data_IF_846692287448
#
_entry.id   IF_846692287448
#
_cell.length_a   1.000
_cell.length_b   1.000
_cell.length_c   1.000
_cell.angle_alpha   90.00
_cell.angle_beta   90.00
_cell.angle_gamma   90.00
#
_symmetry.space_group_name_H-M   'P 1'
#
loop_
_entity.id
_entity.type
_entity.pdbx_description
1 polymer ?
#
# COMPACT_ATOMS: atom_id res chain seq x y z
N UNK A 1 1.76 17.66 -15.55
CA UNK A 1 2.32 16.78 -16.72
C UNK A 1 1.57 15.44 -16.14
N UNK A 2 0.71 14.31 -17.07
CA UNK A 2 0.33 12.91 -16.33
C UNK A 2 1.50 12.27 -16.88
N UNK A 3 1.79 11.32 -15.48
CA UNK A 3 3.52 10.36 -16.30
C UNK A 3 2.30 9.23 -16.58
N UNK A 4 2.69 8.59 -17.81
CA UNK A 4 1.58 7.20 -18.17
C UNK A 4 2.68 5.90 -17.96
N UNK A 5 2.44 5.20 -17.03
CA UNK A 5 2.64 4.04 -16.15
C UNK A 5 2.24 2.77 -16.81
N UNK A 6 3.08 1.77 -16.76
CA UNK A 6 2.43 0.19 -17.13
C UNK A 6 2.64 -0.87 -15.24
N UNK A 7 1.53 0.34 -14.77
CA UNK A 7 1.54 -0.22 -13.03
C UNK A 7 0.03 -0.93 -13.04
N UNK A 8 -0.30 -1.91 -12.57
CA UNK A 8 -1.77 -2.44 -12.49
C UNK A 8 -1.39 -2.26 -10.90
N UNK A 9 -2.91 -2.08 -10.67
CA UNK A 9 -3.15 -2.01 -9.09
C UNK A 9 -4.32 -3.42 -8.81
N UNK A 10 -4.22 -4.07 -8.38
CA UNK A 10 -5.06 -5.42 -7.74
C UNK A 10 -5.43 -4.45 -6.69
N UNK A 11 -6.90 -4.13 -6.37
CA UNK A 11 -7.67 -3.93 -5.23
C UNK A 11 -8.70 -4.95 -4.78
N UNK A 12 -9.46 -5.02 -3.58
CA UNK A 12 -10.82 -5.40 -3.49
C UNK A 12 -10.37 -6.09 -1.48
N UNK A 13 -12.04 -6.13 -1.63
CA UNK A 13 -11.88 -6.61 -0.04
C UNK A 13 -11.21 -7.73 0.66
N UNK A 14 -10.67 -8.30 2.18
CA UNK A 14 -10.01 -9.13 2.42
C UNK A 14 -11.03 -10.09 2.08
N UNK A 15 -10.11 -11.30 1.82
CA UNK A 15 -10.55 -12.79 1.36
C UNK A 15 -10.99 -12.78 0.04
N UNK A 16 -10.90 -11.71 -0.87
CA UNK A 16 -11.31 -11.46 -2.62
C UNK A 16 -10.20 -12.58 -3.35
N UNK A 17 -9.03 -13.22 -2.92
CA UNK A 17 -8.30 -14.27 -3.65
C UNK A 17 -7.16 -13.38 -4.18
N UNK A 18 -6.78 -12.15 -3.92
CA UNK A 18 -5.39 -11.39 -4.61
C UNK A 18 -4.44 -12.18 -4.51
N UNK A 19 -4.15 -11.86 -2.55
CA UNK A 19 -2.96 -12.50 -2.81
C UNK A 19 -2.35 -13.65 -3.71
N UNK A 20 -3.68 -14.48 -4.11
CA UNK A 20 -3.40 -15.78 -5.08
C UNK A 20 -2.78 -15.23 -6.42
N UNK A 21 -3.88 -14.36 -6.76
CA UNK A 21 -3.17 -13.88 -8.11
C UNK A 21 -1.96 -13.02 -8.03
N UNK A 22 -1.54 -12.27 -7.02
CA UNK A 22 -0.29 -11.68 -6.95
C UNK A 22 0.63 -12.76 -6.44
N UNK A 23 0.64 -14.14 -6.14
CA UNK A 23 1.55 -14.94 -6.30
C UNK A 23 1.56 -15.93 -7.58
N UNK A 24 0.50 -15.79 -8.06
CA UNK A 24 0.64 -16.65 -9.55
C UNK A 24 1.18 -15.72 -10.74
N UNK A 25 1.08 -13.86 -11.03
CA UNK A 25 1.76 -13.09 -10.90
C UNK A 25 3.04 -13.21 -11.30
N UNK A 26 3.72 -13.36 -9.80
CA UNK A 26 5.25 -13.35 -9.57
C UNK A 26 5.64 -14.48 -9.77
N UNK A 27 4.89 -16.11 -9.82
CA UNK A 27 5.73 -17.08 -10.36
C UNK A 27 5.89 -17.44 -11.85
N UNK A 28 4.99 -16.36 -12.43
CA UNK A 28 5.68 -16.27 -14.14
C UNK A 28 6.58 -14.95 -14.37
N UNK A 29 7.40 -14.67 -13.27
CA UNK A 29 8.40 -13.42 -13.58
C UNK A 29 8.22 -11.92 -13.41
N UNK A 30 6.56 -11.73 -13.00
CA UNK A 30 6.25 -10.82 -13.25
C UNK A 30 7.13 -9.90 -11.46
N UNK A 31 7.08 -8.54 -11.22
CA UNK A 31 7.62 -7.57 -10.52
C UNK A 31 6.05 -7.17 -10.04
N UNK A 32 5.97 -7.76 -8.53
CA UNK A 32 4.82 -7.77 -7.51
C UNK A 32 5.44 -6.77 -6.66
N UNK A 33 4.39 -6.22 -5.91
CA UNK A 33 4.78 -5.64 -4.86
C UNK A 33 3.51 -6.48 -3.33
N UNK A 34 4.32 -6.15 -2.35
CA UNK A 34 3.87 -7.33 -1.19
C UNK A 34 2.86 -6.09 -0.26
N UNK A 35 1.65 -6.47 0.64
CA UNK A 35 0.77 -5.78 1.04
C UNK A 35 1.56 -5.00 2.32
N UNK A 36 1.70 -3.74 1.93
CA UNK A 36 2.54 -2.09 2.82
C UNK A 36 1.96 -2.64 4.22
N UNK A 37 0.64 -2.85 4.30
CA UNK A 37 0.41 -3.18 5.89
C UNK A 37 0.98 -4.31 6.93
N UNK A 38 0.88 -5.51 6.36
CA UNK A 38 2.03 -6.44 6.70
C UNK A 38 3.44 -6.03 6.85
N UNK A 39 4.53 -5.20 6.28
CA UNK A 39 5.39 -4.92 6.62
C UNK A 39 5.16 -4.10 7.77
N UNK A 40 3.93 -3.06 8.23
CA UNK A 40 3.85 -2.02 9.12
C UNK A 40 3.63 -2.88 10.74
N UNK A 41 3.18 -3.95 10.59
CA UNK A 41 2.44 -4.75 11.28
C UNK A 41 3.80 -5.60 11.90
N UNK A 42 4.64 -6.33 10.88
CA UNK A 42 5.76 -7.21 11.54
C UNK A 42 6.67 -6.53 11.75
N UNK A 43 7.25 -5.41 11.20
CA UNK A 43 8.22 -4.38 12.01
C UNK A 43 8.07 -4.07 13.45
N UNK A 44 6.36 -3.62 13.81
CA UNK A 44 5.81 -3.45 15.08
C UNK A 44 6.15 -4.71 16.12
N UNK A 45 5.74 -5.83 15.56
CA UNK A 45 6.07 -7.23 16.42
C UNK A 45 7.48 -7.30 16.59
N UNK A 46 8.21 -7.29 15.32
CA UNK A 46 9.43 -7.28 15.68
C UNK A 46 10.42 -6.36 16.69
N UNK A 47 9.71 -5.47 17.31
CA UNK A 47 9.93 -4.02 18.22
C UNK A 47 9.40 -4.62 19.86
N UNK A 48 8.84 -6.20 19.65
CA UNK A 48 8.04 -6.06 20.85
C UNK A 48 6.92 -5.76 21.01
N UNK A 49 6.06 -5.78 19.84
CA UNK A 49 4.62 -4.56 20.12
C UNK A 49 3.65 -5.78 19.56
N UNK A 50 2.57 -5.67 20.29
CA UNK A 50 1.14 -6.32 19.82
C UNK A 50 0.67 -6.13 18.46
N UNK A 51 -0.24 -6.19 17.78
CA UNK A 51 -1.16 -6.32 16.69
C UNK A 51 -1.73 -4.80 17.27
N UNK A 52 -2.64 -5.10 18.65
CA UNK A 52 -3.46 -4.21 18.91
C UNK A 52 -2.78 -2.90 19.71
N UNK A 53 -1.29 -2.96 19.92
CA UNK A 53 -0.40 -1.59 20.56
C UNK A 53 -0.07 -0.90 18.98
N UNK A 54 0.00 -1.61 17.87
CA UNK A 54 0.28 -1.37 16.79
C UNK A 54 -0.81 -0.29 15.96
N UNK A 55 -2.08 -0.73 15.74
CA UNK A 55 -3.15 -0.74 15.55
C UNK A 55 -3.95 0.90 16.53
N UNK A 56 -3.42 1.07 17.87
CA UNK A 56 -4.15 1.42 18.55
C UNK A 56 -4.87 3.46 18.44
N UNK A 57 -3.27 3.53 17.40
CA UNK A 57 -3.49 4.73 17.00
C UNK A 57 -3.47 4.42 15.28
N UNK A 58 -4.96 4.24 15.03
CA UNK A 58 -5.35 4.19 13.49
C UNK A 58 -4.70 4.80 12.50
N UNK A 59 -4.98 6.56 12.68
CA UNK A 59 -4.26 7.76 12.01
C UNK A 59 -2.51 7.51 11.91
N UNK A 60 -1.98 7.17 12.95
CA UNK A 60 -0.59 6.93 12.68
C UNK A 60 -0.36 5.45 11.88
N UNK A 61 -1.18 4.61 11.68
CA UNK A 61 -0.66 3.32 11.57
C UNK A 61 -1.14 3.86 9.92
N UNK A 62 -2.01 4.02 9.59
CA UNK A 62 -2.54 4.16 7.91
C UNK A 62 -1.60 5.59 7.49
N UNK A 63 -1.01 6.35 8.16
CA UNK A 63 0.08 7.65 7.65
C UNK A 63 1.26 6.62 7.44
N UNK A 64 2.00 5.32 8.37
CA UNK A 64 3.04 4.71 8.33
C UNK A 64 3.09 4.17 6.81
N UNK A 65 1.89 3.32 6.77
CA UNK A 65 1.30 2.68 5.25
C UNK A 65 1.78 3.35 4.11
N UNK A 66 0.94 4.72 4.06
CA UNK A 66 1.36 5.27 3.04
C UNK A 66 2.78 6.25 2.85
N UNK A 67 3.06 6.32 3.78
CA UNK A 67 4.59 6.54 3.64
C UNK A 67 5.80 5.40 2.94
N UNK A 68 5.23 4.27 3.60
CA UNK A 68 6.18 3.17 2.58
C UNK A 68 5.55 2.96 1.21
N UNK A 69 4.53 3.10 0.92
CA UNK A 69 3.54 3.02 -0.25
C UNK A 69 4.81 4.13 -1.09
N UNK A 70 4.52 5.56 -0.51
CA UNK A 70 5.45 6.64 -1.60
C UNK A 70 6.66 6.52 -1.83
N UNK A 71 7.39 6.33 -0.90
CA UNK A 71 8.99 5.58 -0.73
C UNK A 71 8.71 4.56 -1.79
N UNK A 72 7.90 3.17 -2.21
CA UNK A 72 8.09 2.54 -2.99
C UNK A 72 8.16 2.86 -4.38
N UNK A 73 6.83 3.77 -4.63
CA UNK A 73 6.32 3.81 -5.53
C UNK A 73 7.27 4.89 -6.17
N UNK A 74 7.90 5.65 -5.85
CA UNK A 74 9.03 6.36 -6.06
C UNK A 74 10.18 5.92 -6.61
N UNK A 75 10.65 5.16 -6.64
CA UNK A 75 11.66 3.98 -6.55
C UNK A 75 11.40 3.35 -8.04
N UNK A 76 9.56 3.14 -8.69
CA UNK A 76 9.73 2.70 -9.71
C UNK A 76 9.72 2.96 -10.96
N UNK A 77 10.20 2.31 -11.90
CA UNK A 77 10.41 3.00 -13.39
C UNK A 77 8.88 3.27 -14.08
N UNK A 78 8.77 4.33 -14.78
CA UNK A 78 7.15 4.24 -15.29
C UNK A 78 7.01 3.51 -16.19
N UNK A 79 7.90 2.46 -16.92
CA UNK A 79 7.91 1.65 -17.78
C UNK A 79 7.84 0.53 -17.65
N UNK A 80 8.08 0.09 -16.46
CA UNK A 80 8.33 -0.89 -15.85
C UNK A 80 7.15 -2.20 -15.86
N UNK A 81 6.86 -3.20 -15.83
CA UNK A 81 5.33 -3.56 -15.61
C UNK A 81 5.72 -3.72 -14.07
N UNK A 82 4.60 -3.90 -13.46
CA UNK A 82 4.65 -4.22 -12.07
C UNK A 82 3.13 -4.42 -11.45
N UNK A 83 2.83 -5.41 -10.77
CA UNK A 83 1.36 -5.60 -10.42
C UNK A 83 1.29 -5.14 -8.90
N UNK A 84 0.84 -4.23 -8.36
CA UNK A 84 1.03 -3.82 -6.58
C UNK A 84 -0.58 -4.46 -6.19
N UNK A 85 -0.16 -5.14 -4.91
CA UNK A 85 -1.28 -5.47 -4.48
C UNK A 85 -1.55 -4.57 -3.42
N UNK A 86 -2.43 -3.50 -3.42
CA UNK A 86 -2.97 -2.11 -3.33
C UNK A 86 -2.19 -1.16 -3.23
N UNK A 87 -2.24 -0.25 -4.33
CA UNK A 87 -1.75 0.96 -4.66
C UNK A 87 -2.17 1.65 -3.33
N UNK A 88 -1.22 3.20 -4.07
CA UNK A 88 -1.58 4.34 -2.96
C UNK A 88 -3.11 4.79 -2.86
N UNK A 89 -3.93 4.52 -3.94
CA UNK A 89 -5.02 4.86 -4.03
C UNK A 89 -6.49 4.24 -3.29
N UNK A 90 -6.02 3.28 -2.57
CA UNK A 90 -6.43 2.39 -1.78
C UNK A 90 -6.39 3.03 -0.65
N UNK A 91 -5.39 3.42 -0.87
CA UNK A 91 -5.53 4.25 0.93
C UNK A 91 -6.64 5.40 1.28
N UNK A 92 -7.31 5.46 0.17
CA UNK A 92 -8.03 6.98 0.58
C UNK A 92 -9.49 6.27 1.23
N UNK A 93 -10.10 4.89 1.32
CA UNK A 93 -10.87 4.22 1.65
C UNK A 93 -10.48 3.87 3.00
N UNK A 94 -9.08 3.66 3.61
CA UNK A 94 -8.58 3.21 4.54
C UNK A 94 -8.70 4.81 5.73
N UNK A 95 -8.48 5.86 4.86
CA UNK A 95 -8.08 7.10 5.94
C UNK A 95 -9.67 7.78 5.92
N UNK A 96 -10.83 7.07 5.27
CA UNK A 96 -12.22 7.74 5.29
C UNK A 96 -12.87 7.20 6.67
N UNK A 97 -12.35 5.90 6.76
CA UNK A 97 -12.83 4.93 8.02
C UNK A 97 -12.01 5.59 9.46
N UNK A 98 -10.48 5.53 9.13
CA UNK A 98 -10.35 6.42 9.76
C UNK A 98 -10.52 7.64 10.73
N UNK A 99 -11.55 8.00 10.13
CA UNK A 99 -12.29 9.38 10.07
C UNK A 99 -11.02 10.94 9.87
N UNK A 100 -9.43 10.65 8.74
CA UNK A 100 -9.19 11.18 8.28
C UNK A 100 -10.28 12.30 6.93
N UNK A 101 -9.30 13.15 6.85
CA UNK A 101 -9.83 14.15 5.81
C UNK A 101 -9.07 13.59 4.48
N UNK A 102 -9.62 12.82 3.31
CA UNK A 102 -9.09 12.52 2.03
C UNK A 102 -8.16 13.49 1.63
N UNK A 103 -8.70 14.41 1.36
CA UNK A 103 -7.34 15.70 0.79
C UNK A 103 -6.43 15.33 1.40
N UNK A 104 -5.33 15.22 2.62
CA UNK A 104 -4.01 14.65 3.67
C UNK A 104 -3.70 13.48 2.55
N UNK A 105 -4.28 12.10 2.58
CA UNK A 105 -4.12 11.02 1.54
C UNK A 105 -3.68 11.90 0.40
N UNK A 106 -4.71 12.77 -0.66
CA UNK A 106 -4.55 12.85 -1.88
C UNK A 106 -3.40 13.76 -2.11
N UNK A 107 -3.39 14.69 -0.85
CA UNK A 107 -2.30 15.82 -1.12
C UNK A 107 -1.22 15.53 -1.24
N UNK A 108 -0.44 14.31 0.15
CA UNK A 108 0.42 13.72 0.56
C UNK A 108 0.71 12.87 -1.15
N UNK A 109 0.15 12.34 -1.50
CA UNK A 109 0.62 11.51 -2.54
C UNK A 109 0.03 12.01 -3.83
N UNK A 110 0.15 13.23 -3.85
CA UNK A 110 0.37 14.66 -5.14
C UNK A 110 1.79 15.51 -4.71
N UNK A 111 2.57 15.32 -4.10
CA UNK A 111 3.58 16.02 -3.80
C UNK A 111 5.03 15.22 -4.41
N UNK A 112 4.68 14.55 -5.90
CA UNK A 112 5.61 13.77 -6.56
C UNK A 112 6.36 14.24 -7.58
#
# INVERSE_FOLDING_TARGET
>A
MRVQTNWYVLTGGPCSGKSKVIEYLKSKGYNTSKEFARKVIDKGIAKGKTVEEIRKDEIKFQNDILNLKIKFENKLRPKQTIFLDRGIPDSIVYFKEAGLKVDTAVKESSKR
#
